data_IF_396070071170
#
_entry.id   IF_396070071170
#
_cell.length_a   1.000
_cell.length_b   1.000
_cell.length_c   1.000
_cell.angle_alpha   90.00
_cell.angle_beta   90.00
_cell.angle_gamma   90.00
#
_symmetry.space_group_name_H-M   'P 1'
#
loop_
_entity.id
_entity.type
_entity.pdbx_description
1 polymer ?
#
# COMPACT_ATOMS: atom_id res chain seq x y z
N UNK A 1 -43.34 -33.16 3.11
CA UNK A 1 -42.30 -33.67 4.03
C UNK A 1 -41.95 -35.37 3.14
N UNK A 2 -40.30 -35.55 3.00
CA UNK A 2 -39.28 -35.18 3.28
C UNK A 2 -38.63 -35.94 1.94
N UNK A 3 -37.95 -35.05 1.11
CA UNK A 3 -37.19 -36.38 0.12
C UNK A 3 -35.80 -34.95 0.06
N UNK A 4 -35.20 -34.18 1.13
CA UNK A 4 -34.47 -33.79 0.86
C UNK A 4 -32.92 -34.74 0.26
N UNK A 5 -32.46 -34.01 -0.78
CA UNK A 5 -31.64 -34.70 -1.50
C UNK A 5 -30.27 -34.59 -0.42
N UNK A 6 -30.17 -35.92 0.40
CA UNK A 6 -28.85 -36.38 0.97
C UNK A 6 -27.68 -36.59 -0.37
N UNK A 7 -27.33 -36.28 -0.99
CA UNK A 7 -26.97 -36.61 -2.47
C UNK A 7 -25.51 -36.20 -1.49
N UNK A 8 -24.69 -36.85 -0.02
CA UNK A 8 -23.48 -36.47 0.21
C UNK A 8 -22.57 -35.47 -0.70
N UNK A 9 -22.36 -34.51 -0.41
CA UNK A 9 -21.25 -34.06 -1.69
C UNK A 9 -19.39 -34.60 -0.71
N UNK A 10 -19.50 -35.78 -1.72
CA UNK A 10 -18.53 -36.33 -1.11
C UNK A 10 -17.44 -36.05 -2.54
N UNK A 11 -18.22 -35.55 -3.42
CA UNK A 11 -16.79 -35.49 -4.51
C UNK A 11 -16.13 -33.86 -4.22
N UNK A 12 -14.75 -34.05 -4.82
CA UNK A 12 -14.09 -33.00 -4.66
C UNK A 12 -14.32 -32.53 -5.79
N UNK A 13 -14.51 -31.18 -5.94
CA UNK A 13 -14.67 -30.05 -6.72
C UNK A 13 -12.72 -29.80 -7.26
N UNK A 14 -13.00 -30.47 -8.62
CA UNK A 14 -11.73 -30.02 -9.22
C UNK A 14 -11.29 -28.93 -10.22
N UNK A 15 -12.07 -28.01 -9.98
CA UNK A 15 -12.44 -26.76 -10.62
C UNK A 15 -11.38 -25.94 -10.40
N UNK A 16 -9.97 -25.95 -11.36
CA UNK A 16 -8.67 -25.49 -11.09
C UNK A 16 -8.89 -23.60 -10.45
N UNK A 17 -7.76 -23.74 -9.34
CA UNK A 17 -8.14 -22.48 -8.20
C UNK A 17 -7.07 -22.43 -7.60
N UNK A 18 -6.31 -21.69 -7.03
CA UNK A 18 -5.15 -21.43 -5.71
C UNK A 18 -5.75 -22.54 -4.60
N UNK A 19 -7.18 -22.75 -4.62
CA UNK A 19 -7.26 -23.26 -2.96
C UNK A 19 -7.97 -24.79 -3.71
N UNK A 20 -7.26 -25.47 -4.79
CA UNK A 20 -7.45 -26.67 -5.72
C UNK A 20 -6.76 -27.73 -4.49
N UNK A 21 -5.22 -27.62 -3.59
CA UNK A 21 -4.39 -28.08 -3.14
C UNK A 21 -5.27 -28.42 -1.44
N UNK A 22 -5.69 -27.32 -0.80
CA UNK A 22 -6.06 -27.06 0.09
C UNK A 22 -7.62 -27.82 0.36
N UNK A 23 -8.13 -27.65 -1.16
CA UNK A 23 -9.30 -28.63 -1.24
C UNK A 23 -8.96 -30.41 -1.15
N UNK A 24 -8.35 -30.70 -1.80
CA UNK A 24 -7.69 -31.93 -1.72
C UNK A 24 -7.17 -32.52 -0.23
N UNK A 25 -6.56 -31.67 0.70
CA UNK A 25 -6.14 -31.78 1.65
C UNK A 25 -7.21 -32.09 2.71
N UNK A 26 -8.55 -30.95 2.24
CA UNK A 26 -9.72 -31.45 3.13
C UNK A 26 -10.09 -32.91 2.93
N UNK A 27 -10.31 -33.27 1.64
CA UNK A 27 -11.13 -33.93 0.75
C UNK A 27 -10.23 -35.06 1.71
N UNK A 28 -8.98 -35.45 1.28
CA UNK A 28 -8.00 -36.60 2.23
C UNK A 28 -8.65 -36.89 3.84
N UNK A 29 -8.76 -35.67 4.71
CA UNK A 29 -8.82 -36.17 6.06
C UNK A 29 -10.61 -36.21 6.00
N UNK A 30 -11.37 -36.06 4.99
CA UNK A 30 -12.65 -36.53 5.35
C UNK A 30 -12.38 -37.94 5.04
N UNK A 31 -11.72 -38.88 3.97
CA UNK A 31 -11.33 -40.22 3.71
C UNK A 31 -10.64 -40.85 5.00
N UNK A 32 -9.84 -40.07 5.49
CA UNK A 32 -9.26 -40.64 7.05
C UNK A 32 -10.53 -40.41 8.21
N UNK A 33 -11.04 -39.91 8.29
CA UNK A 33 -11.89 -39.99 8.63
C UNK A 33 -12.77 -40.72 8.86
N UNK A 34 -13.60 -41.21 7.47
CA UNK A 34 -14.45 -42.48 7.04
C UNK A 34 -13.42 -43.68 7.53
N UNK A 35 -12.54 -43.87 7.13
CA UNK A 35 -11.62 -45.07 6.95
C UNK A 35 -11.22 -45.27 8.67
N UNK A 36 -11.14 -44.44 9.67
CA UNK A 36 -11.02 -45.10 10.91
C UNK A 36 -12.47 -44.68 11.48
N UNK A 37 -13.77 -44.20 11.24
CA UNK A 37 -15.18 -44.72 11.84
C UNK A 37 -15.90 -45.75 10.85
N UNK A 38 -16.70 -45.62 10.31
CA UNK A 38 -17.75 -46.49 9.82
C UNK A 38 -17.33 -47.80 9.10
N UNK A 39 -15.82 -47.26 8.27
CA UNK A 39 -15.40 -48.16 7.21
C UNK A 39 -13.91 -48.85 7.64
N UNK A 40 -13.79 -49.27 9.30
CA UNK A 40 -12.40 -49.73 9.45
C UNK A 40 -11.78 -50.80 8.96
N UNK A 41 -13.12 -51.77 9.36
CA UNK A 41 -12.94 -53.29 8.67
C UNK A 41 -12.58 -53.63 7.58
N UNK A 42 -13.10 -52.42 6.31
CA UNK A 42 -12.81 -52.42 5.15
C UNK A 42 -10.99 -53.07 4.63
N UNK A 43 -11.25 -54.14 3.84
CA UNK A 43 -9.77 -54.19 2.70
C UNK A 43 -9.02 -52.92 2.40
N UNK A 44 -7.51 -52.66 2.01
CA UNK A 44 -7.37 -51.70 1.53
C UNK A 44 -7.60 -51.67 0.02
N UNK A 45 -7.84 -52.79 -0.55
CA UNK A 45 -8.58 -52.45 -1.99
C UNK A 45 -9.76 -51.95 -1.87
N UNK A 46 -10.68 -52.51 -0.85
CA UNK A 46 -12.21 -51.59 -1.12
C UNK A 46 -11.71 -50.48 -0.21
N UNK A 47 -10.72 -49.39 0.38
CA UNK A 47 -10.36 -48.25 0.41
C UNK A 47 -10.29 -47.54 -0.69
N UNK A 48 -9.34 -48.26 -1.70
CA UNK A 48 -8.79 -47.75 -2.74
C UNK A 48 -10.45 -47.37 -3.63
N UNK A 49 -10.85 -48.49 -4.00
CA UNK A 49 -12.05 -48.35 -4.84
C UNK A 49 -13.07 -47.19 -4.13
N UNK A 50 -13.20 -46.77 -2.86
CA UNK A 50 -14.18 -45.91 -2.53
C UNK A 50 -13.28 -44.50 -2.41
N UNK A 51 -12.13 -43.81 -2.51
CA UNK A 51 -11.20 -42.92 -2.84
C UNK A 51 -11.77 -42.77 -4.49
N UNK A 52 -11.60 -44.00 -5.60
CA UNK A 52 -12.07 -43.44 -6.96
C UNK A 52 -13.19 -42.78 -7.27
N UNK A 53 -14.78 -43.51 -6.45
CA UNK A 53 -15.66 -43.53 -6.48
C UNK A 53 -16.17 -42.13 -5.79
N UNK A 54 -15.15 -41.65 -4.79
CA UNK A 54 -15.49 -40.11 -3.91
C UNK A 54 -14.70 -38.98 -5.16
N UNK A 55 -13.54 -39.51 -5.79
CA UNK A 55 -13.08 -38.63 -6.33
C UNK A 55 -13.60 -37.78 -7.62
N UNK A 56 -14.69 -38.57 -8.11
CA UNK A 56 -15.35 -38.27 -9.21
C UNK A 56 -14.95 -38.68 -10.82
N UNK A 57 -15.68 -38.18 -11.46
CA UNK A 57 -15.23 -38.25 -13.26
C UNK A 57 -13.99 -37.65 -13.57
N UNK A 58 -13.66 -36.62 -13.04
CA UNK A 58 -12.15 -36.15 -13.58
C UNK A 58 -11.04 -36.80 -13.34
N UNK A 59 -10.94 -37.11 -11.92
CA UNK A 59 -9.82 -38.20 -10.94
C UNK A 59 -10.38 -39.36 -11.30
N UNK A 60 -10.81 -40.04 -11.71
CA UNK A 60 -11.14 -41.32 -13.03
C UNK A 60 -10.20 -41.02 -14.10
N UNK A 61 -10.29 -40.24 -14.93
CA UNK A 61 -9.74 -39.88 -16.19
C UNK A 61 -8.56 -39.56 -15.39
N UNK A 62 -7.90 -39.02 -14.46
CA UNK A 62 -6.44 -39.38 -14.12
C UNK A 62 -5.84 -40.25 -13.88
N UNK A 63 -6.90 -41.18 -12.49
CA UNK A 63 -6.22 -42.79 -12.64
C UNK A 63 -5.98 -43.13 -14.07
N UNK A 64 -6.97 -43.22 -14.93
CA UNK A 64 -6.98 -43.89 -16.38
C UNK A 64 -5.23 -43.58 -17.25
N UNK A 65 -4.96 -42.09 -16.72
CA UNK A 65 -3.41 -41.81 -17.36
C UNK A 65 -2.26 -42.39 -16.70
N UNK A 66 -2.68 -43.32 -15.23
CA UNK A 66 -1.33 -43.93 -15.05
C UNK A 66 -1.23 -45.41 -14.93
N UNK A 67 -0.27 -45.78 -15.63
CA UNK A 67 0.41 -46.87 -15.70
C UNK A 67 1.22 -47.80 -14.12
N UNK A 68 0.17 -48.04 -13.22
CA UNK A 68 0.21 -48.94 -12.36
C UNK A 68 0.25 -50.29 -12.48
N UNK A 69 1.56 -50.84 -11.95
CA UNK A 69 1.87 -52.22 -11.44
C UNK A 69 0.97 -52.63 -10.87
N UNK A 70 0.54 -54.14 -10.83
CA UNK A 70 -0.58 -54.83 -9.94
C UNK A 70 -0.69 -54.73 -8.85
N UNK A 71 0.95 -54.43 -8.38
CA UNK A 71 1.62 -54.56 -6.59
C UNK A 71 1.32 -53.01 -6.03
N UNK A 72 0.92 -51.91 -6.71
CA UNK A 72 0.43 -51.14 -6.22
C UNK A 72 -0.69 -50.81 -6.11
N UNK A 73 -1.55 -51.32 -6.64
CA UNK A 73 -2.95 -50.80 -7.14
C UNK A 73 -3.73 -51.20 -5.77
N UNK A 74 -2.89 -52.04 -4.88
CA UNK A 74 -3.24 -51.91 -3.52
C UNK A 74 -2.63 -51.20 -2.33
N UNK A 75 -1.71 -50.07 -2.48
CA UNK A 75 -1.43 -49.23 -1.30
C UNK A 75 -2.09 -47.81 -1.63
N UNK A 76 -2.86 -47.44 -0.91
CA UNK A 76 -3.92 -46.31 -0.53
C UNK A 76 -2.86 -45.18 -0.75
N UNK A 77 -1.97 -45.47 0.12
CA UNK A 77 -0.65 -44.00 0.19
C UNK A 77 -0.08 -43.77 -0.97
N UNK A 78 -0.23 -44.27 -2.57
CA UNK A 78 0.47 -43.92 -3.75
C UNK A 78 -0.51 -43.25 -4.46
N UNK A 79 -1.53 -43.98 -4.20
CA UNK A 79 -3.08 -43.07 -4.87
C UNK A 79 -2.88 -41.50 -4.31
N UNK A 80 -2.57 -41.23 -2.89
CA UNK A 80 -2.65 -39.63 -2.78
C UNK A 80 -1.90 -39.20 -2.64
N UNK A 81 -0.12 -39.87 -3.04
CA UNK A 81 0.93 -39.06 -3.39
C UNK A 81 0.51 -38.55 -5.02
N UNK A 82 0.12 -39.29 -5.93
CA UNK A 82 -0.01 -38.98 -7.69
C UNK A 82 -0.84 -38.23 -7.69
N UNK A 83 -2.55 -37.96 -6.89
CA UNK A 83 -3.05 -37.12 -6.63
C UNK A 83 -2.42 -35.36 -6.06
N UNK A 84 -1.75 -35.72 -5.06
CA UNK A 84 -1.51 -34.33 -4.87
C UNK A 84 -0.07 -33.68 -5.57
N UNK A 85 0.51 -34.56 -6.46
CA UNK A 85 1.75 -34.46 -7.53
C UNK A 85 1.11 -33.59 -8.90
N UNK A 86 -0.68 -33.84 -9.03
CA UNK A 86 -1.22 -33.87 -9.77
C UNK A 86 -1.97 -32.20 -9.34
N UNK A 87 -2.41 -31.85 -8.23
CA UNK A 87 -2.93 -30.97 -7.76
C UNK A 87 -1.60 -29.89 -7.23
N UNK A 88 -0.63 -30.46 -6.80
CA UNK A 88 0.36 -29.33 -6.57
C UNK A 88 0.54 -28.30 -7.59
N UNK A 89 0.40 -27.07 -7.51
CA UNK A 89 0.78 -26.22 -8.33
C UNK A 89 2.19 -25.90 -9.25
N UNK A 90 2.39 -25.88 -10.34
CA UNK A 90 3.80 -26.05 -11.05
C UNK A 90 4.45 -24.35 -10.03
N UNK A 91 4.75 -24.30 -9.05
CA UNK A 91 4.75 -23.28 -8.63
C UNK A 91 6.17 -23.09 -8.80
N UNK A 92 6.78 -22.04 -9.94
CA UNK A 92 8.07 -21.75 -10.33
C UNK A 92 9.11 -21.33 -8.77
N UNK A 93 9.49 -22.55 -8.61
CA UNK A 93 10.56 -22.15 -7.77
C UNK A 93 11.16 -20.96 -7.61
N UNK A 94 11.54 -20.52 -8.92
CA UNK A 94 11.69 -19.28 -9.26
C UNK A 94 11.00 -17.91 -8.43
N UNK A 95 9.79 -17.78 -9.05
CA UNK A 95 8.56 -16.86 -8.71
C UNK A 95 8.49 -17.11 -7.10
N UNK A 96 8.65 -18.23 -6.56
CA UNK A 96 8.30 -18.21 -4.83
C UNK A 96 10.19 -17.60 -4.21
N UNK A 97 11.29 -18.41 -4.37
CA UNK A 97 12.21 -17.38 -4.50
C UNK A 97 12.19 -15.55 -4.27
N UNK A 98 11.43 -15.24 -5.38
CA UNK A 98 11.41 -13.68 -5.78
C UNK A 98 10.73 -13.35 -4.86
N UNK A 99 9.72 -13.92 -4.32
CA UNK A 99 8.22 -13.62 -3.42
C UNK A 99 9.14 -13.59 -2.34
N UNK A 100 10.15 -14.47 -1.26
CA UNK A 100 10.88 -14.68 -0.86
C UNK A 100 11.32 -13.15 -0.11
N UNK A 101 12.30 -13.32 -1.28
CA UNK A 101 13.52 -11.84 -1.32
C UNK A 101 12.45 -10.35 -1.03
N UNK A 102 11.30 -10.47 -1.39
CA UNK A 102 10.57 -9.19 -1.32
C UNK A 102 9.37 -9.48 -0.44
N UNK A 103 9.95 -9.96 0.34
CA UNK A 103 8.30 -10.14 1.58
C UNK A 103 8.82 -9.21 2.68
N UNK A 104 7.78 -8.66 2.99
CA UNK A 104 7.96 -7.18 3.91
C UNK A 104 6.52 -7.86 4.56
N UNK A 105 6.47 -6.79 6.05
CA UNK A 105 5.51 -7.13 7.05
C UNK A 105 4.46 -5.99 6.67
N UNK A 106 4.56 -4.45 6.67
CA UNK A 106 3.90 -4.03 5.53
C UNK A 106 2.52 -3.72 6.51
N UNK A 107 2.91 -3.41 7.87
CA UNK A 107 2.03 -3.30 8.94
C UNK A 107 1.02 -4.33 9.21
N UNK A 108 1.13 -5.07 8.79
CA UNK A 108 0.47 -6.95 8.97
C UNK A 108 0.97 -7.52 10.04
N UNK A 109 0.15 -7.99 11.19
CA UNK A 109 0.38 -8.88 11.84
C UNK A 109 1.54 -9.66 12.14
N UNK A 110 2.23 -9.52 12.81
CA UNK A 110 3.56 -10.93 12.90
C UNK A 110 2.84 -12.40 12.13
N UNK A 111 2.02 -12.82 12.86
CA UNK A 111 1.34 -14.46 12.30
C UNK A 111 1.00 -14.75 11.21
N UNK A 112 0.32 -13.11 10.32
CA UNK A 112 0.32 -13.65 9.15
C UNK A 112 1.56 -13.58 8.26
N UNK A 113 2.67 -12.48 8.32
CA UNK A 113 4.01 -12.52 7.94
C UNK A 113 4.64 -14.04 8.51
N UNK A 114 4.91 -14.28 9.19
CA UNK A 114 5.06 -15.38 9.37
C UNK A 114 4.33 -16.84 8.74
N UNK A 115 3.10 -16.67 8.45
CA UNK A 115 2.82 -17.89 7.82
C UNK A 115 2.83 -17.83 6.36
N UNK A 116 2.76 -16.74 6.15
CA UNK A 116 3.38 -16.01 4.15
C UNK A 116 4.68 -16.33 4.16
N UNK A 117 5.28 -16.01 5.05
CA UNK A 117 7.12 -16.62 4.74
C UNK A 117 7.16 -18.11 4.46
N UNK A 118 6.70 -18.88 5.69
CA UNK A 118 6.44 -20.45 5.67
C UNK A 118 5.89 -20.96 4.18
N UNK A 119 5.17 -20.54 4.12
CA UNK A 119 4.22 -21.03 2.76
C UNK A 119 5.31 -20.89 1.62
N UNK A 120 6.01 -19.47 1.27
CA UNK A 120 6.78 -19.19 0.26
C UNK A 120 7.79 -20.58 0.45
N UNK A 121 9.05 -20.20 1.35
CA UNK A 121 9.76 -21.41 1.76
C UNK A 121 9.35 -23.27 1.50
N UNK A 122 8.45 -23.43 1.93
CA UNK A 122 7.75 -24.79 1.62
C UNK A 122 8.02 -24.56 0.08
N UNK A 123 7.24 -23.86 -0.64
CA UNK A 123 6.91 -23.54 -2.04
C UNK A 123 8.14 -23.56 -3.01
N UNK A 124 9.80 -22.95 -2.19
CA UNK A 124 11.03 -22.30 -3.07
C UNK A 124 11.81 -23.23 -3.91
N UNK A 125 11.33 -24.71 -3.34
CA UNK A 125 12.09 -25.75 -3.37
C UNK A 125 13.55 -25.55 -2.57
N UNK A 126 14.05 -25.31 -2.12
CA UNK A 126 14.86 -25.24 -0.48
C UNK A 126 14.94 -26.09 0.27
N UNK A 127 16.31 -27.50 0.49
CA UNK A 127 15.73 -28.43 1.22
C UNK A 127 15.83 -27.86 2.38
N UNK A 128 14.77 -28.79 3.47
CA UNK A 128 14.33 -28.15 4.66
C UNK A 128 15.26 -28.30 5.71
N UNK A 129 15.92 -28.61 5.70
CA UNK A 129 17.43 -27.99 6.59
C UNK A 129 17.57 -26.94 6.72
N UNK A 130 17.70 -26.01 5.67
CA UNK A 130 17.24 -24.28 6.08
C UNK A 130 16.41 -23.53 5.83
N UNK A 131 15.17 -24.14 5.70
CA UNK A 131 14.18 -23.47 6.05
C UNK A 131 14.07 -22.36 7.35
N UNK A 132 14.66 -23.06 8.18
CA UNK A 132 14.96 -22.07 9.62
C UNK A 132 15.34 -21.25 9.57
N UNK A 133 16.62 -20.78 8.71
CA UNK A 133 17.94 -20.23 8.63
C UNK A 133 17.35 -18.87 7.47
N UNK A 134 16.30 -19.66 5.92
CA UNK A 134 16.10 -18.47 5.30
C UNK A 134 14.19 -17.66 5.93
N UNK A 135 13.82 -18.42 7.12
CA UNK A 135 12.89 -17.82 7.99
C UNK A 135 13.27 -16.71 9.12
N UNK A 136 14.74 -16.93 9.20
CA UNK A 136 15.29 -15.80 10.42
C UNK A 136 15.73 -14.85 9.34
N UNK A 137 16.32 -15.12 8.15
CA UNK A 137 17.17 -14.21 7.32
C UNK A 137 15.59 -13.01 6.59
N UNK A 138 14.49 -13.54 6.64
CA UNK A 138 13.33 -13.09 5.53
C UNK A 138 12.45 -12.54 6.98
N UNK A 139 12.96 -13.17 8.76
CA UNK A 139 12.31 -12.02 9.65
C UNK A 139 13.28 -11.01 9.52
N UNK A 140 14.83 -10.89 9.96
CA UNK A 140 15.45 -10.03 9.99
C UNK A 140 15.22 -8.54 8.57
N UNK A 141 15.45 -9.22 7.62
CA UNK A 141 14.75 -8.20 6.29
C UNK A 141 13.17 -7.67 6.38
N UNK A 142 12.62 -8.42 6.62
CA UNK A 142 10.94 -8.27 6.07
C UNK A 142 10.20 -7.29 7.36
N UNK A 143 10.85 -7.58 8.82
CA UNK A 143 10.31 -7.08 9.67
C UNK A 143 10.29 -5.09 9.56
N UNK A 144 9.36 -4.37 9.72
CA UNK A 144 8.98 -2.87 9.70
C UNK A 144 9.74 -2.38 11.13
N UNK A 145 9.87 -2.94 11.99
CA UNK A 145 10.55 -2.56 13.27
C UNK A 145 11.85 -2.41 13.78
N UNK A 146 12.89 -1.35 13.29
CA UNK A 146 13.89 -1.38 13.17
C UNK A 146 14.72 -1.61 14.77
N UNK A 147 13.59 -1.95 15.84
CA UNK A 147 14.76 -1.98 17.07
C UNK A 147 14.39 -3.93 16.99
N UNK A 148 13.76 -4.37 16.15
CA UNK A 148 13.49 -6.04 16.10
C UNK A 148 14.56 -6.21 15.36
N UNK A 149 14.97 -5.45 13.81
CA UNK A 149 16.10 -5.55 13.68
C UNK A 149 17.34 -5.72 14.14
N UNK A 150 18.18 -4.29 14.59
CA UNK A 150 18.28 -4.22 15.63
C UNK A 150 19.05 -5.49 16.84
N UNK A 151 18.21 -5.81 17.17
CA UNK A 151 18.05 -6.51 18.32
C UNK A 151 18.16 -8.03 17.91
N UNK A 152 17.85 -8.63 16.39
CA UNK A 152 18.24 -9.77 16.31
C UNK A 152 19.57 -10.13 15.32
N UNK A 153 20.22 -8.78 15.00
CA UNK A 153 21.78 -8.21 14.19
C UNK A 153 22.40 -8.38 16.03
N UNK A 154 21.86 -7.94 16.84
CA UNK A 154 22.61 -8.22 17.78
C UNK A 154 23.40 -9.02 18.64
N UNK A 155 22.22 -10.36 18.29
CA UNK A 155 22.25 -11.57 19.10
C UNK A 155 23.36 -12.63 18.17
N UNK A 156 23.64 -11.78 16.81
CA UNK A 156 24.44 -12.59 16.09
C UNK A 156 24.45 -13.87 15.31
N UNK A 157 25.57 -15.18 15.75
CA UNK A 157 25.29 -16.13 15.03
C UNK A 157 24.85 -17.23 15.90
N UNK A 158 23.91 -16.67 17.39
CA UNK A 158 23.44 -17.57 17.89
C UNK A 158 21.97 -17.11 17.87
N UNK A 159 21.67 -16.44 16.96
CA UNK A 159 20.20 -16.45 16.58
C UNK A 159 19.44 -17.60 16.28
N UNK A 160 18.67 -17.97 16.73
CA UNK A 160 17.99 -19.28 16.53
C UNK A 160 16.34 -18.73 16.00
N UNK A 161 15.46 -19.38 14.84
CA UNK A 161 14.37 -18.87 14.63
C UNK A 161 13.58 -18.66 15.68
N UNK A 162 13.09 -19.52 16.94
CA UNK A 162 12.62 -19.18 17.96
C UNK A 162 12.70 -18.36 18.85
N UNK A 163 14.08 -17.45 19.21
CA UNK A 163 14.67 -16.59 19.55
C UNK A 163 14.40 -14.79 19.06
N UNK A 164 14.16 -15.25 17.37
CA UNK A 164 13.84 -14.18 16.22
C UNK A 164 12.80 -13.92 16.63
N UNK A 165 11.77 -15.03 16.57
CA UNK A 165 9.70 -15.26 16.95
C UNK A 165 9.52 -14.44 18.30
N UNK A 166 10.01 -14.52 19.50
CA UNK A 166 10.12 -14.12 20.66
C UNK A 166 10.48 -12.50 20.75
N UNK A 167 11.79 -12.16 19.91
CA UNK A 167 11.45 -10.77 19.98
C UNK A 167 10.95 -10.13 19.24
N UNK A 168 10.46 -10.50 18.33
CA UNK A 168 9.25 -9.45 17.10
C UNK A 168 8.58 -9.86 17.52
N UNK A 169 7.55 -10.88 19.04
CA UNK A 169 6.18 -11.08 19.24
C UNK A 169 6.38 -9.92 20.78
N UNK A 170 7.49 -10.04 21.23
CA UNK A 170 7.36 -9.00 22.40
C UNK A 170 7.49 -7.80 22.24
N UNK A 171 8.11 -7.16 20.99
CA UNK A 171 8.09 -6.00 20.24
C UNK A 171 6.63 -5.77 20.06
N UNK A 172 6.16 -6.70 19.10
CA UNK A 172 4.70 -6.18 18.49
C UNK A 172 3.64 -6.11 19.82
N UNK A 173 3.90 -6.84 21.16
CA UNK A 173 3.12 -6.56 22.10
C UNK A 173 3.35 -5.83 23.21
N UNK A 174 4.91 -4.91 22.74
CA UNK A 174 4.94 -3.64 23.45
C UNK A 174 4.66 -2.92 23.10
N UNK A 175 4.21 -2.36 21.40
CA UNK A 175 4.03 -1.78 20.85
C UNK A 175 2.34 -1.14 20.80
N UNK A 176 2.08 -2.57 21.09
CA UNK A 176 0.13 -2.83 21.37
C UNK A 176 -0.14 -1.72 22.30
N UNK A 177 1.12 -2.45 23.74
CA UNK A 177 0.42 -1.86 24.80
C UNK A 177 0.60 -0.21 25.02
N UNK A 178 1.82 0.20 24.34
CA UNK A 178 2.39 1.97 23.99
C UNK A 178 1.23 2.34 23.12
N UNK A 179 0.76 1.97 21.89
CA UNK A 179 -0.47 2.53 21.45
C UNK A 179 -1.68 2.76 22.73
N UNK A 180 -2.08 1.67 23.28
CA UNK A 180 -2.86 1.74 24.14
C UNK A 180 -3.41 2.64 25.50
N UNK A 181 -1.59 2.60 25.88
CA UNK A 181 -1.86 3.67 26.65
C UNK A 181 -1.74 5.07 26.26
N UNK A 182 -1.41 5.45 25.16
CA UNK A 182 -1.64 7.11 24.40
C UNK A 182 -3.15 7.01 24.10
N UNK A 183 -3.84 5.74 23.89
CA UNK A 183 -5.72 6.07 23.78
C UNK A 183 -6.45 6.52 25.24
N UNK A 184 -5.81 5.91 26.47
CA UNK A 184 -6.46 5.85 27.94
C UNK A 184 -6.01 7.24 28.49
N UNK A 185 -5.00 8.04 28.12
CA UNK A 185 -4.73 9.19 28.33
C UNK A 185 -5.35 10.10 27.88
N UNK A 186 -5.89 10.21 26.46
CA UNK A 186 -6.81 11.34 26.53
C UNK A 186 -8.38 11.55 26.74
N UNK A 187 -8.69 10.64 27.86
CA UNK A 187 -10.22 10.73 28.26
C UNK A 187 -10.18 10.87 29.52
N UNK A 188 -8.63 11.46 30.36
CA UNK A 188 -8.99 11.97 31.87
C UNK A 188 -8.30 13.44 32.10
N UNK A 189 -8.83 14.11 31.24
CA UNK A 189 -8.19 15.85 31.42
C UNK A 189 -9.32 16.55 31.43
N UNK A 190 -10.32 17.06 32.50
CA UNK A 190 -11.13 18.05 32.58
C UNK A 190 -10.47 19.54 32.17
N UNK A 191 -11.30 20.32 31.63
CA UNK A 191 -10.58 21.47 31.42
C UNK A 191 -10.79 22.47 32.58
N UNK A 192 -9.46 23.39 32.89
CA UNK A 192 -9.50 24.71 33.77
C UNK A 192 -8.78 25.40 33.21
N UNK A 193 -8.85 27.25 33.21
CA UNK A 193 -8.42 27.77 32.24
C UNK A 193 -6.56 28.29 32.52
N UNK A 194 -6.91 29.41 30.99
CA UNK A 194 -5.72 29.42 30.63
C UNK A 194 -4.25 30.44 31.39
N UNK A 195 -3.39 30.08 31.74
CA UNK A 195 -2.64 31.14 31.98
C UNK A 195 -0.86 30.62 32.12
N UNK A 196 -0.07 31.31 30.83
CA UNK A 196 1.10 31.20 30.84
C UNK A 196 2.10 29.92 30.93
N UNK A 197 3.01 30.20 29.03
CA UNK A 197 3.82 29.54 29.43
C UNK A 197 4.97 28.42 29.87
N UNK A 198 5.37 26.93 29.20
CA UNK A 198 6.43 26.52 28.50
C UNK A 198 6.65 25.48 28.41
N UNK A 199 7.15 25.37 27.08
CA UNK A 199 8.04 24.01 27.10
C UNK A 199 7.56 22.52 27.12
N UNK A 200 7.12 21.94 26.31
CA UNK A 200 7.76 20.37 25.77
C UNK A 200 7.78 20.54 23.79
N UNK A 201 8.86 20.62 23.46
CA UNK A 201 9.68 20.25 22.32
C UNK A 201 9.06 18.76 22.43
N UNK A 202 8.28 18.87 20.73
CA UNK A 202 8.09 17.63 19.91
C UNK A 202 9.21 17.62 19.23
N UNK A 203 10.25 16.88 19.06
CA UNK A 203 11.34 16.68 17.97
C UNK A 203 10.95 16.54 16.84
N UNK A 204 11.65 17.72 15.58
CA UNK A 204 10.70 17.57 14.11
C UNK A 204 11.81 16.18 13.78
N UNK A 205 11.77 15.31 13.30
CA UNK A 205 12.15 13.42 12.46
C UNK A 205 13.20 14.39 11.52
N UNK A 206 14.60 15.02 11.82
CA UNK A 206 15.55 15.16 10.64
C UNK A 206 16.25 14.14 10.13
N UNK A 207 15.37 13.47 9.00
CA UNK A 207 16.24 12.62 8.40
C UNK A 207 16.69 13.77 7.45
N UNK A 208 17.90 14.29 7.35
CA UNK A 208 18.89 14.02 6.48
C UNK A 208 19.61 12.93 5.62
N UNK A 209 20.16 13.22 4.20
CA UNK A 209 20.49 12.04 3.45
C UNK A 209 19.74 10.66 3.72
N UNK A 210 19.04 10.60 1.94
CA UNK A 210 19.53 9.51 1.14
C UNK A 210 18.46 9.43 0.23
N UNK A 211 18.63 9.02 -0.72
CA UNK A 211 18.01 8.97 -2.17
C UNK A 211 16.97 8.29 -2.12
N UNK A 212 15.59 8.58 -1.65
CA UNK A 212 14.66 7.83 -0.70
C UNK A 212 13.39 8.27 -1.36
N UNK A 213 12.32 7.54 -2.34
CA UNK A 213 11.19 7.40 -2.07
C UNK A 213 10.62 7.74 -0.70
N UNK A 214 10.49 9.22 -0.44
CA UNK A 214 9.57 9.27 1.13
C UNK A 214 8.23 8.78 0.80
N UNK A 215 7.03 8.20 0.73
CA UNK A 215 5.98 7.78 1.39
C UNK A 215 5.44 8.22 3.06
N UNK A 216 4.90 9.75 2.84
CA UNK A 216 4.76 9.30 4.87
C UNK A 216 2.93 9.77 4.64
N UNK A 217 2.70 8.94 5.49
CA UNK A 217 0.96 9.00 5.60
C UNK A 217 1.16 8.99 7.22
N UNK A 218 -0.44 10.31 7.84
CA UNK A 218 -0.91 9.98 9.17
C UNK A 218 -0.08 10.85 9.74
N UNK A 219 0.57 12.20 9.48
CA UNK A 219 1.57 12.69 10.48
C UNK A 219 0.67 13.93 10.68
N UNK A 220 1.16 14.27 12.10
CA UNK A 220 0.62 15.70 12.27
C UNK A 220 1.62 17.11 11.37
N UNK A 221 3.38 16.28 11.17
CA UNK A 221 3.88 17.58 11.06
C UNK A 221 5.05 16.73 10.37
N UNK A 222 5.18 16.88 8.72
CA UNK A 222 6.13 16.08 8.00
C UNK A 222 6.95 17.67 7.12
N UNK A 223 8.53 17.19 7.33
CA UNK A 223 9.40 18.08 7.17
C UNK A 223 10.41 17.02 6.01
N UNK A 224 10.61 17.46 4.62
CA UNK A 224 10.83 16.84 3.81
C UNK A 224 12.19 18.00 3.03
N UNK A 225 13.48 17.36 3.04
CA UNK A 225 14.36 18.21 2.79
C UNK A 225 15.75 17.07 1.32
N UNK A 226 15.11 17.53 0.51
CA UNK A 226 16.66 16.68 -0.70
C UNK A 226 16.75 15.22 -0.59
N UNK A 227 15.35 15.38 -1.59
CA UNK A 227 14.63 14.03 -1.78
C UNK A 227 14.37 13.73 -3.14
N UNK A 228 15.18 12.74 -4.36
CA UNK A 228 14.04 12.79 -5.73
C UNK A 228 12.73 12.56 -5.80
N UNK A 229 12.22 12.23 -5.05
CA UNK A 229 10.55 11.77 -4.62
C UNK A 229 10.08 12.13 -3.79
N UNK A 230 8.83 12.65 -3.27
CA UNK A 230 8.42 12.85 -2.02
C UNK A 230 6.57 12.44 -1.89
N UNK A 231 6.05 11.32 -1.46
CA UNK A 231 4.96 11.52 -1.42
C UNK A 231 3.96 11.63 -0.40
N UNK A 232 3.44 12.88 -0.03
CA UNK A 232 2.39 12.51 1.51
C UNK A 232 1.38 12.28 1.34
N UNK A 233 0.43 11.70 1.86
CA UNK A 233 -0.88 11.73 2.23
C UNK A 233 -1.19 11.54 3.63
N UNK A 234 -2.68 12.66 3.75
CA UNK A 234 -3.19 12.49 4.56
C UNK A 234 -2.38 13.87 6.17
N UNK A 235 -1.71 14.69 5.95
CA UNK A 235 -1.19 15.01 7.14
C UNK A 235 -1.45 16.73 7.35
N UNK A 236 -1.70 17.04 8.66
CA UNK A 236 -1.64 18.81 9.36
C UNK A 236 -0.74 19.53 8.74
N UNK A 237 0.26 19.41 8.95
CA UNK A 237 1.79 20.48 8.33
C UNK A 237 2.45 19.61 7.05
N UNK A 238 2.58 19.84 5.99
CA UNK A 238 3.79 19.48 5.09
C UNK A 238 4.36 20.46 4.33
N UNK A 239 6.03 20.44 4.99
CA UNK A 239 7.16 21.75 4.17
C UNK A 239 7.85 20.61 3.67
N UNK A 240 8.34 21.09 2.21
CA UNK A 240 8.86 20.43 1.40
C UNK A 240 9.87 21.27 0.39
N UNK A 241 11.60 20.68 1.04
CA UNK A 241 12.61 21.78 0.25
C UNK A 241 13.45 21.08 -0.68
N UNK A 242 13.93 21.71 -1.71
CA UNK A 242 14.84 21.16 -2.49
C UNK A 242 14.80 19.27 -3.26
N UNK A 243 13.73 19.04 -3.43
CA UNK A 243 13.29 17.89 -4.25
C UNK A 243 12.56 17.70 -5.73
N UNK A 244 13.49 16.35 -6.38
CA UNK A 244 12.94 16.55 -7.83
C UNK A 244 11.19 16.62 -7.86
N UNK A 245 10.54 15.77 -7.80
CA UNK A 245 9.58 15.60 -7.43
C UNK A 245 8.51 15.56 -6.28
N UNK A 246 7.16 16.29 -5.94
CA UNK A 246 7.00 16.38 -4.60
C UNK A 246 5.39 15.82 -5.05
N UNK A 247 4.47 15.28 -4.55
CA UNK A 247 2.79 14.73 -4.81
C UNK A 247 2.40 15.07 -3.55
N UNK A 248 1.46 15.38 -3.04
CA UNK A 248 0.83 15.81 -2.04
C UNK A 248 -0.76 16.00 -1.92
N UNK A 249 -1.46 14.91 -1.36
CA UNK A 249 -2.80 14.31 -1.04
C UNK A 249 -3.42 14.39 0.21
N UNK A 250 -4.52 15.37 0.07
CA UNK A 250 -5.00 15.29 1.86
C UNK A 250 -4.22 16.10 2.90
N UNK A 251 -4.41 17.58 2.85
CA UNK A 251 -3.43 18.54 3.78
C UNK A 251 -4.20 19.82 4.15
N UNK A 252 -4.07 20.01 5.76
CA UNK A 252 -4.74 21.18 5.99
C UNK A 252 -3.23 22.27 5.34
N UNK A 253 -2.24 22.05 5.49
CA UNK A 253 -1.17 23.08 4.98
C UNK A 253 -0.07 22.49 4.46
N UNK A 254 0.11 22.89 3.24
CA UNK A 254 1.79 22.20 2.10
C UNK A 254 2.51 23.77 1.87
N UNK A 255 3.94 23.76 2.13
CA UNK A 255 4.75 24.90 1.74
C UNK A 255 5.58 23.93 0.79
N UNK A 256 6.01 24.60 -0.26
CA UNK A 256 6.71 23.92 -1.11
C UNK A 256 7.79 24.49 -1.71
N UNK A 257 9.14 24.68 -1.66
CA UNK A 257 10.03 25.36 -1.75
C UNK A 257 11.07 24.51 -2.87
N UNK A 258 11.76 25.25 -3.85
CA UNK A 258 12.58 24.93 -4.86
C UNK A 258 12.94 23.65 -5.38
N UNK A 259 11.97 22.88 -5.92
CA UNK A 259 11.66 21.64 -6.30
C UNK A 259 11.19 21.75 -7.72
N UNK A 260 11.57 20.87 -8.46
CA UNK A 260 11.23 20.87 -10.45
C UNK A 260 9.55 20.65 -10.12
N UNK A 261 8.92 19.66 -9.96
CA UNK A 261 7.87 19.03 -10.12
C UNK A 261 6.74 18.85 -8.76
N UNK A 262 6.04 19.32 -8.40
CA UNK A 262 5.10 19.67 -7.91
C UNK A 262 3.60 19.33 -7.91
N UNK A 263 3.12 18.53 -7.75
CA UNK A 263 1.49 18.64 -7.67
C UNK A 263 0.69 17.88 -6.19
N UNK A 264 -0.53 18.80 -6.11
CA UNK A 264 -0.89 19.37 -4.38
C UNK A 264 -2.63 18.81 -5.21
N UNK A 265 -3.01 17.45 -4.27
CA UNK A 265 -4.42 17.50 -4.24
C UNK A 265 -5.16 17.50 -3.01
N UNK A 266 -6.59 18.36 -3.41
CA UNK A 266 -7.20 18.26 -1.73
C UNK A 266 -6.69 19.12 -0.03
N UNK A 267 -6.25 19.84 -0.57
CA UNK A 267 -5.27 20.91 0.39
C UNK A 267 -6.20 21.95 0.99
N UNK A 268 -6.43 22.33 2.49
CA UNK A 268 -6.96 23.83 2.50
C UNK A 268 -6.00 24.80 2.43
N UNK A 269 -4.86 24.65 2.44
CA UNK A 269 -4.32 26.15 2.08
C UNK A 269 -2.57 25.64 1.86
N UNK A 270 -1.82 26.19 0.30
CA UNK A 270 -0.82 25.71 -0.31
C UNK A 270 0.28 26.55 -0.69
N UNK A 271 1.27 26.61 -0.59
CA UNK A 271 2.65 27.98 -0.70
C UNK A 271 3.18 27.52 -1.32
N UNK A 272 3.65 27.56 -2.82
CA UNK A 272 4.41 26.86 -3.65
C UNK A 272 5.73 28.00 -4.09
N UNK A 273 6.78 27.94 -3.89
CA UNK A 273 7.90 28.92 -4.35
C UNK A 273 9.07 28.39 -4.96
N UNK A 274 9.41 28.90 -5.79
CA UNK A 274 10.62 28.71 -7.05
C UNK A 274 10.70 26.81 -7.35
N UNK A 275 9.55 26.67 -8.05
CA UNK A 275 9.45 25.53 -8.47
C UNK A 275 9.45 25.69 -10.21
N UNK A 276 9.54 24.50 -10.96
CA UNK A 276 9.73 24.69 -12.45
C UNK A 276 8.34 24.32 -13.24
N UNK A 277 7.76 23.22 -12.37
CA UNK A 277 6.49 22.73 -12.90
C UNK A 277 5.26 23.09 -11.34
N UNK A 278 4.09 23.98 -11.19
CA UNK A 278 3.45 23.43 -10.30
C UNK A 278 2.12 23.18 -10.47
N UNK A 279 1.43 21.98 -10.07
CA UNK A 279 0.29 21.62 -10.10
C UNK A 279 -0.74 21.67 -9.18
N UNK A 280 -1.85 22.18 -8.95
CA UNK A 280 -3.05 22.14 -7.93
C UNK A 280 -3.87 21.72 -8.02
N UNK A 281 -4.76 20.78 -7.49
CA UNK A 281 -5.74 20.60 -7.90
C UNK A 281 -6.48 20.71 -6.23
N UNK A 282 -8.30 21.54 -6.31
CA UNK A 282 -9.07 21.19 -5.65
C UNK A 282 -8.58 21.93 -4.22
N UNK A 283 -7.67 22.74 -3.73
CA UNK A 283 -7.68 23.70 -2.69
C UNK A 283 -8.49 25.13 -2.47
N UNK A 284 -8.93 25.29 -1.00
CA UNK A 284 -9.17 25.95 -1.15
C UNK A 284 -8.24 27.76 -0.87
N UNK A 285 -7.05 27.64 -0.41
CA UNK A 285 -6.31 28.89 -0.90
C UNK A 285 -5.23 28.22 -1.76
N UNK A 286 -4.49 28.87 -2.74
CA UNK A 286 -3.22 28.87 -3.24
C UNK A 286 -2.59 30.17 -3.64
N UNK A 287 -1.19 30.00 -2.83
CA UNK A 287 -0.32 30.49 -3.34
C UNK A 287 0.97 30.79 -4.23
N UNK A 288 1.71 30.52 -5.43
CA UNK A 288 2.25 30.67 -5.98
C UNK A 288 3.50 31.60 -6.46
N UNK A 289 4.93 31.46 -5.81
CA UNK A 289 5.68 32.84 -6.51
C UNK A 289 6.55 32.09 -7.07
N UNK A 290 7.58 32.69 -8.29
CA UNK A 290 8.40 32.39 -8.61
C UNK A 290 8.71 30.81 -9.68
N UNK A 291 7.37 30.30 -9.88
CA UNK A 291 7.53 29.46 -10.39
C UNK A 291 7.21 29.28 -12.15
N UNK A 292 8.05 28.67 -13.42
CA UNK A 292 8.08 28.42 -14.58
C UNK A 292 6.93 28.40 -14.83
N UNK A 293 5.95 27.07 -14.92
CA UNK A 293 4.83 26.58 -14.96
C UNK A 293 3.78 26.52 -14.03
N UNK A 294 2.68 26.96 -14.32
CA UNK A 294 1.49 26.93 -12.98
C UNK A 294 0.03 26.33 -13.71
N UNK A 295 -0.21 25.58 -13.27
CA UNK A 295 -1.62 24.75 -13.77
C UNK A 295 -2.46 24.50 -12.39
N UNK A 296 -3.27 25.34 -12.09
CA UNK A 296 -4.55 25.38 -11.39
C UNK A 296 -6.00 25.08 -11.84
N UNK A 297 -6.62 24.19 -10.90
CA UNK A 297 -7.94 23.76 -11.31
C UNK A 297 -8.84 23.28 -9.90
N UNK A 298 -10.25 24.22 -9.92
CA UNK A 298 -11.24 23.81 -8.89
C UNK A 298 -10.45 24.64 -7.32
N UNK A 299 -10.06 25.71 -7.35
CA UNK A 299 -9.58 26.42 -6.42
C UNK A 299 -10.37 27.33 -5.71
N UNK A 300 -10.41 27.83 -4.49
CA UNK A 300 -11.57 28.45 -4.15
C UNK A 300 -10.60 30.30 -4.20
N UNK A 301 -9.24 29.98 -3.61
CA UNK A 301 -8.61 31.39 -4.10
C UNK A 301 -7.39 31.16 -4.41
N UNK A 302 -7.01 32.28 -5.86
CA UNK A 302 -5.66 31.77 -6.19
C UNK A 302 -4.93 33.15 -6.05
N UNK A 303 -3.42 32.85 -5.88
CA UNK A 303 -2.44 34.17 -5.93
C UNK A 303 -1.27 33.70 -6.51
N UNK A 304 -0.98 33.98 -7.88
CA UNK A 304 0.28 33.43 -8.63
C UNK A 304 1.44 34.71 -8.87
N UNK A 305 2.40 34.76 -8.56
CA UNK A 305 2.99 36.20 -8.54
C UNK A 305 4.42 35.43 -9.65
N UNK A 306 5.26 35.82 -10.49
CA UNK A 306 6.50 35.75 -10.99
C UNK A 306 6.39 34.50 -11.77
N UNK A 307 5.64 34.21 -12.73
CA UNK A 307 5.39 33.15 -13.40
C UNK A 307 5.46 33.08 -14.99
N UNK A 308 6.03 32.35 -15.94
CA UNK A 308 6.48 32.25 -17.41
C UNK A 308 5.44 31.89 -17.94
N UNK A 309 4.37 30.83 -17.38
CA UNK A 309 3.47 30.73 -17.79
C UNK A 309 2.26 29.82 -16.70
N UNK A 310 0.91 30.71 -16.75
CA UNK A 310 0.28 30.37 -15.46
C UNK A 310 -1.68 29.84 -16.46
N UNK A 311 -1.80 28.61 -16.05
CA UNK A 311 -2.97 28.49 -16.40
C UNK A 311 -4.10 27.64 -15.67
N UNK A 312 -5.14 28.96 -15.29
CA UNK A 312 -6.45 28.51 -14.21
C UNK A 312 -7.69 28.60 -14.81
N UNK A 313 -7.80 27.08 -13.77
CA UNK A 313 -9.62 26.77 -14.24
C UNK A 313 -10.46 26.62 -13.42
N UNK A 314 -11.74 27.14 -13.70
CA UNK A 314 -12.65 26.98 -12.41
C UNK A 314 -12.32 27.19 -10.97
N UNK A 315 -11.69 28.47 -11.04
CA UNK A 315 -11.38 28.95 -9.44
C UNK A 315 -12.35 30.04 -9.31
N UNK A 316 -12.84 30.47 -8.22
CA UNK A 316 -13.67 31.68 -7.31
C UNK A 316 -12.82 33.12 -7.55
N UNK A 317 -11.89 33.12 -7.30
CA UNK A 317 -10.99 34.14 -7.27
C UNK A 317 -9.48 33.86 -7.77
N UNK A 318 -9.11 34.91 -8.46
CA UNK A 318 -7.63 34.72 -9.37
C UNK A 318 -7.05 35.80 -9.39
N UNK A 319 -6.34 35.96 -8.50
CA UNK A 319 -4.92 37.50 -8.92
C UNK A 319 -3.80 36.57 -9.33
N UNK A 320 -3.14 37.56 -11.01
CA UNK A 320 -1.78 37.31 -11.19
C UNK A 320 -1.10 38.41 -10.99
N UNK A 321 -0.28 38.25 -10.86
CA UNK A 321 0.72 39.48 -10.97
C UNK A 321 2.40 38.87 -11.74
N UNK A 322 3.06 39.95 -12.62
CA UNK A 322 4.34 39.95 -12.87
C UNK A 322 4.40 38.41 -13.88
N UNK A 323 4.05 37.78 -14.65
CA UNK A 323 4.02 36.78 -15.90
C UNK A 323 3.75 36.92 -17.44
N UNK A 324 4.86 36.04 -17.72
CA UNK A 324 4.73 36.20 -19.38
C UNK A 324 3.19 35.63 -20.57
N UNK A 325 2.86 34.69 -20.07
CA UNK A 325 1.41 34.21 -20.35
C UNK A 325 0.59 33.55 -19.45
N UNK A 326 -0.53 34.12 -19.63
CA UNK A 326 -1.84 34.10 -18.44
C UNK A 326 -3.34 32.93 -19.45
N UNK A 327 -3.58 31.91 -19.19
CA UNK A 327 -4.78 31.39 -19.33
C UNK A 327 -6.11 30.75 -18.18
N UNK A 328 -7.10 31.83 -18.26
CA UNK A 328 -7.85 31.55 -17.52
C UNK A 328 -9.43 31.27 -17.63
N UNK A 329 -9.76 30.61 -17.37
CA UNK A 329 -11.31 29.94 -17.56
C UNK A 329 -12.08 29.34 -16.20
N UNK A 330 -13.38 29.72 -16.78
CA UNK A 330 -14.51 29.63 -15.60
C UNK A 330 -14.40 29.86 -14.02
N UNK A 331 -13.93 31.52 -14.33
CA UNK A 331 -13.57 32.14 -12.81
C UNK A 331 -14.83 33.18 -12.22
N UNK A 332 -14.79 33.49 -11.46
CA UNK A 332 -15.54 34.20 -11.06
C UNK A 332 -15.57 35.54 -10.84
N UNK A 333 -13.83 36.02 -10.36
CA UNK A 333 -13.53 37.28 -10.48
C UNK A 333 -11.92 37.39 -10.43
N UNK A 334 -11.61 38.29 -11.51
CA UNK A 334 -10.41 37.53 -12.39
C UNK A 334 -9.92 39.17 -12.13
N UNK A 335 -8.25 39.38 -11.37
CA UNK A 335 -7.37 40.57 -11.49
C UNK A 335 -5.86 39.95 -12.37
N UNK A 336 -5.38 40.60 -13.30
CA UNK A 336 -4.31 40.31 -13.77
C UNK A 336 -3.47 41.44 -13.75
N UNK A 337 -2.43 41.72 -13.90
CA UNK A 337 -1.44 42.89 -13.45
C UNK A 337 0.27 42.48 -13.94
N UNK A 338 0.61 43.65 -14.74
CA UNK A 338 2.12 42.99 -15.23
C UNK A 338 2.32 42.09 -15.94
N UNK A 339 1.40 41.56 -16.91
CA UNK A 339 1.52 40.20 -17.78
C UNK A 339 1.82 40.95 -19.08
N UNK A 340 2.79 39.88 -19.69
CA UNK A 340 2.89 39.89 -21.69
C UNK A 340 1.88 39.50 -22.34
N UNK A 341 0.93 38.24 -21.88
CA UNK A 341 -0.25 38.31 -22.83
C UNK A 341 -0.56 37.62 -21.55
N UNK A 342 -2.29 37.90 -21.92
CA UNK A 342 -3.30 37.21 -20.59
C UNK A 342 -4.66 36.68 -21.70
N UNK A 343 -5.47 35.54 -21.75
CA UNK A 343 -6.49 34.87 -22.05
C UNK A 343 -7.45 34.73 -20.87
N UNK A 344 -8.66 35.33 -20.76
CA UNK A 344 -9.43 35.41 -19.62
C UNK A 344 -10.49 34.96 -20.45
N UNK A 345 -11.63 33.57 -20.08
CA UNK A 345 -12.75 33.59 -20.04
C UNK A 345 -13.64 33.38 -18.99
N UNK A 346 -14.42 34.42 -18.71
CA UNK A 346 -14.85 34.21 -17.41
C UNK A 346 -16.02 34.33 -17.41
N UNK A 347 -17.10 34.25 -16.60
CA UNK A 347 -18.53 34.05 -16.52
C UNK A 347 -19.17 35.85 -15.37
N UNK A 348 -18.30 36.01 -15.21
CA UNK A 348 -18.44 37.23 -13.98
C UNK A 348 -17.49 37.85 -13.97
N UNK A 349 -17.16 39.62 -13.27
CA UNK A 349 -16.46 40.24 -12.70
C UNK A 349 -14.99 40.23 -12.93
N UNK A 350 -14.19 40.72 -14.30
CA UNK A 350 -13.11 41.04 -14.70
C UNK A 350 -12.83 42.30 -14.87
N UNK A 351 -11.39 42.76 -13.50
CA UNK A 351 -10.95 43.94 -13.27
C UNK A 351 -9.36 43.78 -14.13
N UNK A 352 -9.05 44.74 -14.92
CA UNK A 352 -8.16 44.69 -15.55
C UNK A 352 -7.01 46.01 -15.32
N UNK A 353 -6.41 45.66 -14.22
CA UNK A 353 -5.09 47.01 -14.16
C UNK A 353 -3.93 46.47 -14.96
N UNK A 354 -3.96 46.71 -16.54
CA UNK A 354 -2.37 46.32 -17.29
C UNK A 354 -1.99 47.69 -17.89
N UNK A 355 -1.23 48.39 -17.86
CA UNK A 355 -0.19 49.19 -18.72
C UNK A 355 0.87 47.69 -19.48
N UNK A 356 0.49 48.30 -20.77
CA UNK A 356 1.57 47.72 -21.66
C UNK A 356 1.13 46.62 -22.52
N UNK A 357 0.56 46.89 -23.68
CA UNK A 357 0.65 45.45 -24.68
C UNK A 357 -0.12 44.08 -24.21
N UNK A 358 -1.43 43.95 -24.15
CA UNK A 358 -1.69 42.72 -23.91
C UNK A 358 -3.49 42.43 -24.78
N UNK A 359 -2.92 41.53 -25.68
CA UNK A 359 -4.28 41.02 -26.28
C UNK A 359 -5.28 40.24 -25.60
N UNK A 360 -5.83 40.93 -24.61
CA UNK A 360 -7.04 40.48 -23.39
C UNK A 360 -8.36 40.15 -24.35
N UNK A 361 -8.32 39.39 -24.65
CA UNK A 361 -9.67 38.38 -25.53
C UNK A 361 -10.81 38.04 -23.86
N UNK A 362 -11.42 38.94 -23.54
CA UNK A 362 -12.16 38.96 -22.71
C UNK A 362 -13.59 38.41 -23.39
N UNK A 363 -14.15 36.94 -23.26
CA UNK A 363 -14.97 36.20 -23.52
C UNK A 363 -16.07 36.30 -22.58
N UNK A 364 -17.14 37.41 -22.03
CA UNK A 364 -18.22 37.15 -21.10
C UNK A 364 -18.80 36.49 -21.49
N UNK A 365 -19.20 35.11 -21.48
CA UNK A 365 -20.53 34.34 -21.60
C UNK A 365 -21.85 35.08 -20.48
N UNK A 366 -22.82 35.66 -21.32
CA UNK A 366 -23.60 36.21 -20.59
C UNK A 366 -24.59 35.45 -20.24
#
# INVERSE_FOLDING_TARGET
MVSAGFEPRRRIDWTPGPDLPQRLKRFRQKCELLFDGPLKDRTVKQKCRYVLLWVGDYGLDLYNTWNLSEADQDKLDEYWKRFEQHVKPQSNHLVNRFYLRNLKQNNRPLDEFLTEGNLLIQNSGYPDEIHDELMQDALVFGVDSDTVRKKCIAEGNELTLIKAREIARTEEATRQQLKGEQSSSLLAVRPMPPSILQIKQLLPIHASLIVSIKRVSGCAAVRINGCVSAGVIGSATVRVSGCAAVRINGCVSAGVIGCATVRVSGCAAVRVSGCVSAGVIGCATVRVSGCATVRISGCATVRVSGCASAGVIGCATVRVSAGATVRISGCAAVRVSGCDSATVSCCVGASSGVSVAVRVTVSVCI
#
